data_IF_758699950834
#
_entry.id   IF_758699950834
#
_cell.length_a   1.000
_cell.length_b   1.000
_cell.length_c   1.000
_cell.angle_alpha   90.00
_cell.angle_beta   90.00
_cell.angle_gamma   90.00
#
_symmetry.space_group_name_H-M   'P 1'
#
loop_
_entity.id
_entity.type
_entity.pdbx_description
1 polymer ?
#
# COMPACT_ATOMS: atom_id res chain seq x y z
N UNK A 1 -10.48 15.81 29.75
CA UNK A 1 -11.86 14.39 29.80
C UNK A 1 -11.25 13.11 29.68
N UNK A 2 -11.07 12.61 28.11
CA UNK A 2 -10.54 11.20 28.63
C UNK A 2 -9.79 10.68 28.88
N UNK A 3 -8.62 11.41 30.05
CA UNK A 3 -7.89 10.70 30.53
C UNK A 3 -8.55 9.94 32.19
N UNK A 4 -9.27 11.01 32.49
CA UNK A 4 -9.88 11.14 33.72
C UNK A 4 -11.06 9.71 33.54
N UNK A 5 -11.79 9.47 32.70
CA UNK A 5 -12.37 8.73 32.38
C UNK A 5 -11.93 7.19 31.89
N UNK A 6 -10.24 7.28 32.03
CA UNK A 6 -10.00 5.97 31.78
C UNK A 6 -9.02 5.20 32.72
N UNK A 7 -9.32 6.62 34.04
CA UNK A 7 -8.03 5.53 35.43
C UNK A 7 -8.80 4.68 35.69
N UNK A 8 -7.99 3.90 36.04
CA UNK A 8 -7.86 2.27 36.61
C UNK A 8 -7.53 1.54 35.26
N UNK A 9 -7.54 2.17 33.73
CA UNK A 9 -8.03 1.48 32.66
C UNK A 9 -6.72 1.60 31.33
N UNK A 10 -7.48 1.61 30.45
CA UNK A 10 -6.74 1.95 28.81
C UNK A 10 -7.25 3.25 28.42
N UNK A 11 -6.48 4.28 27.47
CA UNK A 11 -6.52 5.19 26.61
C UNK A 11 -5.95 4.84 25.64
N UNK A 12 -6.86 3.92 24.39
CA UNK A 12 -7.00 3.98 23.35
C UNK A 12 -6.66 5.47 22.34
N UNK A 13 -5.27 5.65 21.64
CA UNK A 13 -5.47 6.58 21.40
C UNK A 13 -4.71 7.04 19.47
N UNK A 14 -5.46 7.30 18.53
CA UNK A 14 -4.38 7.51 16.94
C UNK A 14 -3.51 8.53 17.11
N UNK A 15 -2.11 8.04 16.12
CA UNK A 15 -1.17 9.27 16.29
C UNK A 15 -1.65 10.43 15.80
N UNK A 16 -2.59 10.32 15.02
CA UNK A 16 -2.85 11.44 13.90
C UNK A 16 -3.54 12.33 14.74
N UNK A 17 -4.59 11.80 15.33
CA UNK A 17 -5.76 13.10 16.17
C UNK A 17 -4.25 13.64 16.98
N UNK A 18 -3.20 12.93 17.46
CA UNK A 18 -2.45 13.61 18.96
C UNK A 18 -1.46 14.80 18.17
N UNK A 19 -1.30 14.44 16.57
CA UNK A 19 -0.22 15.23 15.90
C UNK A 19 -0.96 15.99 15.70
N UNK A 20 -2.32 16.05 14.89
CA UNK A 20 -3.13 17.15 14.44
C UNK A 20 -3.37 18.77 15.38
N UNK A 21 -3.21 18.03 17.00
CA UNK A 21 -3.45 19.40 17.75
C UNK A 21 -1.80 19.60 18.46
N UNK A 22 -1.70 20.57 18.17
CA UNK A 22 -0.68 21.28 18.28
C UNK A 22 -0.02 21.07 19.87
N UNK A 23 -0.92 21.22 20.94
CA UNK A 23 -0.94 21.46 22.50
C UNK A 23 -1.28 19.68 23.04
N UNK A 24 -1.47 18.75 22.29
CA UNK A 24 -2.38 17.86 23.03
C UNK A 24 -1.10 16.59 23.24
N UNK A 25 0.24 16.71 22.22
CA UNK A 25 1.47 15.84 22.73
C UNK A 25 1.60 16.41 24.04
N UNK A 26 2.38 17.59 23.89
CA UNK A 26 2.85 18.24 24.91
C UNK A 26 2.03 18.33 26.38
N UNK A 27 0.69 18.29 26.57
CA UNK A 27 0.08 17.53 27.40
C UNK A 27 -0.33 16.43 27.89
N UNK A 28 -0.15 15.53 26.90
CA UNK A 28 0.06 14.46 27.79
C UNK A 28 1.07 13.69 27.82
N UNK A 29 2.87 14.25 27.16
CA UNK A 29 4.22 14.33 27.91
C UNK A 29 4.17 15.01 29.42
N UNK A 30 3.06 16.25 29.87
CA UNK A 30 3.07 16.31 30.87
C UNK A 30 2.72 15.64 32.05
N UNK A 31 1.20 14.69 31.80
CA UNK A 31 0.21 13.97 32.59
C UNK A 31 1.54 12.81 32.65
N UNK A 32 2.38 12.12 31.21
CA UNK A 32 3.24 10.80 31.21
C UNK A 32 4.71 10.93 32.03
N UNK A 33 4.67 12.56 32.59
CA UNK A 33 5.99 12.59 33.40
C UNK A 33 5.54 12.49 35.11
N UNK A 34 4.05 13.60 35.28
CA UNK A 34 3.57 13.54 36.63
C UNK A 34 2.65 12.51 36.78
N UNK A 35 2.03 11.58 36.21
CA UNK A 35 1.24 11.04 36.58
C UNK A 35 -0.65 11.83 37.34
N UNK A 36 -0.20 13.11 36.68
CA UNK A 36 -1.56 14.09 36.95
C UNK A 36 -1.95 14.87 36.23
N UNK A 37 -3.35 14.84 35.88
CA UNK A 37 -4.13 15.35 34.88
C UNK A 37 -4.63 16.99 35.74
N UNK A 38 -4.17 17.89 34.79
CA UNK A 38 -4.46 19.26 35.28
C UNK A 38 -5.84 19.37 34.34
N UNK A 39 -6.88 20.38 34.91
CA UNK A 39 -7.72 20.75 34.04
C UNK A 39 -7.46 21.71 33.66
N UNK A 40 -7.74 22.58 32.41
CA UNK A 40 -7.59 23.80 31.68
C UNK A 40 -8.62 24.30 31.08
N UNK A 41 -8.63 25.56 31.36
CA UNK A 41 -9.63 25.84 30.31
C UNK A 41 -9.18 26.31 28.95
N UNK A 42 -9.89 26.47 27.75
CA UNK A 42 -9.63 26.75 26.31
C UNK A 42 -9.71 27.61 26.35
N UNK A 43 -8.32 28.28 25.84
CA UNK A 43 -8.25 29.41 25.01
C UNK A 43 -7.58 30.31 26.48
N UNK A 44 -7.48 30.20 27.24
CA UNK A 44 -6.43 30.95 28.51
C UNK A 44 -5.28 31.52 28.25
N UNK A 45 -4.18 30.72 27.43
CA UNK A 45 -3.06 31.36 26.76
C UNK A 45 -3.01 32.44 26.00
N UNK A 46 -3.95 32.55 25.20
CA UNK A 46 -3.98 33.14 24.37
C UNK A 46 -4.55 34.64 24.53
N UNK A 47 -4.90 35.13 25.71
CA UNK A 47 -5.95 36.25 25.89
C UNK A 47 -4.90 37.48 26.31
N UNK A 48 -5.25 38.67 26.12
CA UNK A 48 -4.46 39.77 27.03
C UNK A 48 -4.58 40.25 27.96
N UNK A 49 -5.81 40.19 28.66
CA UNK A 49 -6.53 40.09 30.09
C UNK A 49 -6.69 38.65 30.61
N UNK A 50 -6.51 38.39 32.27
CA UNK A 50 -6.92 37.42 32.02
C UNK A 50 -8.39 37.27 33.04
N UNK A 51 -9.35 37.00 32.84
CA UNK A 51 -10.19 36.61 33.60
C UNK A 51 -10.07 35.72 34.70
N UNK A 52 -10.70 35.87 35.70
CA UNK A 52 -10.71 35.26 37.03
C UNK A 52 -11.37 33.84 36.75
N UNK A 53 -10.32 33.07 36.57
CA UNK A 53 -10.72 31.58 35.91
C UNK A 53 -10.37 30.44 37.32
N UNK A 54 -11.26 29.77 37.80
CA UNK A 54 -11.13 28.79 38.61
C UNK A 54 -10.23 27.51 37.62
N UNK A 55 -9.02 27.73 38.98
CA UNK A 55 -7.73 26.67 38.40
C UNK A 55 -8.02 25.50 39.27
N UNK A 56 -8.94 24.29 39.07
CA UNK A 56 -8.86 23.24 40.08
C UNK A 56 -7.55 22.60 40.16
N UNK A 57 -7.73 21.71 41.03
CA UNK A 57 -6.30 21.14 41.92
C UNK A 57 -6.42 19.78 40.48
N UNK A 58 -4.73 19.60 40.06
CA UNK A 58 -4.45 18.30 40.16
C UNK A 58 -5.10 17.30 40.27
N UNK A 59 -5.47 16.18 39.55
CA UNK A 59 -5.89 15.03 40.17
C UNK A 59 -5.09 13.67 39.19
N UNK A 60 -4.67 12.73 40.25
CA UNK A 60 -4.01 11.93 40.20
C UNK A 60 -5.07 10.55 39.09
N UNK A 61 -3.95 10.85 38.19
CA UNK A 61 -5.08 9.21 37.08
C UNK A 61 -3.75 8.50 37.00
N UNK A 62 -4.48 7.59 37.46
CA UNK A 62 -3.46 5.79 36.75
C UNK A 62 -4.23 5.64 35.55
N UNK A 63 -3.04 5.61 34.15
CA UNK A 63 -3.84 5.15 32.89
C UNK A 63 -2.92 4.42 31.70
N UNK A 64 -2.57 3.22 31.38
CA UNK A 64 -2.13 2.85 30.32
C UNK A 64 -2.40 3.39 29.26
N UNK A 65 -1.60 3.66 28.67
CA UNK A 65 -2.27 4.40 26.57
C UNK A 65 -1.20 3.84 26.28
N UNK A 66 -2.10 3.80 24.78
CA UNK A 66 -2.14 2.82 23.58
C UNK A 66 -2.20 3.41 22.78
N UNK A 67 -1.10 4.15 21.85
CA UNK A 67 -0.96 5.06 20.25
C UNK A 67 -1.21 4.04 19.35
N UNK A 68 -2.05 4.01 18.72
CA UNK A 68 -1.91 3.68 16.83
C UNK A 68 -2.05 4.02 16.35
N UNK A 69 -1.00 4.47 14.96
CA UNK A 69 -0.18 5.19 14.35
C UNK A 69 0.23 3.66 13.19
N UNK A 70 0.77 4.97 12.01
CA UNK A 70 1.50 4.06 10.94
C UNK A 70 2.67 4.32 11.27
N UNK A 71 3.52 3.75 10.48
CA UNK A 71 5.23 3.52 10.36
C UNK A 71 5.91 4.57 10.27
N UNK A 72 5.29 6.05 9.46
CA UNK A 72 6.19 6.74 8.98
C UNK A 72 5.66 8.30 10.03
N UNK A 73 4.62 7.85 10.86
CA UNK A 73 4.04 8.87 11.98
C UNK A 73 4.83 8.60 13.57
N UNK A 74 5.10 6.95 13.29
CA UNK A 74 5.99 6.52 14.64
C UNK A 74 7.16 7.25 14.43
N UNK A 75 7.96 7.38 13.50
CA UNK A 75 9.04 7.65 12.93
C UNK A 75 9.28 9.03 13.04
N UNK A 76 8.10 9.72 12.75
CA UNK A 76 7.76 11.26 13.03
C UNK A 76 8.13 12.05 14.09
N UNK A 77 7.14 11.32 14.52
CA UNK A 77 7.05 11.58 16.43
C UNK A 77 8.64 11.38 17.26
N UNK A 78 9.09 10.08 16.76
CA UNK A 78 10.35 9.89 17.59
C UNK A 78 11.62 10.81 17.19
N UNK A 79 11.43 11.29 15.85
CA UNK A 79 12.64 11.57 15.50
C UNK A 79 12.02 13.32 16.25
N UNK A 80 10.65 13.63 15.96
CA UNK A 80 10.46 15.56 16.99
C UNK A 80 10.94 14.93 18.25
N UNK A 81 10.36 13.99 19.49
CA UNK A 81 10.29 13.68 20.67
C UNK A 81 11.48 12.93 20.84
N UNK A 82 12.32 12.25 21.16
CA UNK A 82 13.42 11.41 21.49
C UNK A 82 12.82 10.44 22.96
N UNK A 83 12.00 11.48 23.55
CA UNK A 83 11.90 10.97 25.34
C UNK A 83 11.05 10.16 25.02
N UNK A 84 10.00 9.95 23.47
CA UNK A 84 9.17 9.37 23.08
C UNK A 84 9.23 7.81 23.47
N UNK A 85 10.32 7.60 22.98
CA UNK A 85 10.93 6.17 23.00
C UNK A 85 10.88 5.40 24.41
N UNK A 86 12.14 6.49 25.34
CA UNK A 86 12.03 6.22 26.82
C UNK A 86 10.36 5.69 27.63
N UNK A 87 9.10 6.59 27.24
CA UNK A 87 7.67 6.04 27.50
C UNK A 87 7.17 5.26 26.74
N UNK A 88 6.79 4.89 25.56
CA UNK A 88 6.80 3.93 24.92
C UNK A 88 7.50 3.32 24.63
N UNK A 89 8.13 2.29 25.72
CA UNK A 89 8.72 1.34 25.95
C UNK A 89 8.28 -0.56 25.03
N UNK A 90 6.84 -0.61 25.01
CA UNK A 90 6.59 -1.18 24.15
C UNK A 90 5.95 -0.89 22.84
N UNK A 91 6.42 -1.47 21.65
CA UNK A 91 6.54 -1.48 20.62
C UNK A 91 6.05 -2.24 19.97
N UNK A 92 4.42 -2.48 19.00
CA UNK A 92 3.90 -4.01 18.30
C UNK A 92 3.88 -3.10 17.20
N UNK A 93 4.69 -4.20 16.16
CA UNK A 93 4.29 -4.17 14.82
C UNK A 93 3.26 -4.68 14.36
N UNK A 94 2.31 -4.58 14.00
CA UNK A 94 1.80 -5.23 12.90
C UNK A 94 2.26 -5.73 11.33
N UNK A 95 1.93 -7.20 11.46
CA UNK A 95 2.51 -7.86 9.47
C UNK A 95 1.30 -7.36 8.99
N UNK A 96 2.23 -6.95 7.90
CA UNK A 96 1.03 -6.71 6.98
C UNK A 96 0.52 -8.17 6.20
N UNK A 97 1.49 -9.17 6.43
CA UNK A 97 1.32 -10.56 5.98
C UNK A 97 1.87 -11.70 6.57
N UNK A 98 1.44 -13.04 6.21
CA UNK A 98 2.18 -13.70 7.18
C UNK A 98 1.83 -15.60 6.53
N UNK A 99 2.90 -16.49 6.79
CA UNK A 99 2.94 -17.02 5.84
C UNK A 99 1.56 -18.81 5.80
N UNK A 100 1.55 -18.76 4.55
CA UNK A 100 -0.14 -19.86 4.43
C UNK A 100 0.36 -21.02 4.21
N UNK A 101 0.13 -21.50 6.16
CA UNK A 101 0.22 -22.83 6.08
C UNK A 101 -1.19 -23.52 6.29
N UNK A 102 -0.95 -24.46 6.81
CA UNK A 102 -2.37 -25.54 6.92
C UNK A 102 -3.60 -24.99 8.13
N UNK A 103 -3.01 -24.39 9.34
CA UNK A 103 -3.05 -23.80 10.36
C UNK A 103 -3.59 -22.39 9.89
N UNK A 104 -2.97 -21.40 9.08
CA UNK A 104 -3.22 -20.52 9.84
C UNK A 104 -4.56 -20.12 8.28
N UNK A 105 -4.56 -21.17 7.26
CA UNK A 105 -5.47 -21.18 6.42
C UNK A 105 -6.87 -21.91 7.27
N UNK A 106 -6.71 -22.17 8.26
CA UNK A 106 -7.94 -22.68 9.01
C UNK A 106 -8.03 -21.79 10.38
N UNK A 107 -7.58 -20.71 9.82
CA UNK A 107 -7.86 -19.61 11.14
C UNK A 107 -8.26 -18.55 10.20
N UNK A 108 -8.21 -18.74 9.15
CA UNK A 108 -8.77 -17.85 8.42
C UNK A 108 -10.16 -18.58 7.91
N UNK A 109 -10.60 -19.66 8.05
CA UNK A 109 -11.73 -20.11 8.18
C UNK A 109 -12.79 -19.70 8.79
N UNK A 110 -11.81 -19.99 10.49
CA UNK A 110 -12.54 -19.74 11.46
C UNK A 110 -12.85 -17.85 11.55
N UNK A 111 -11.98 -17.00 11.22
CA UNK A 111 -12.23 -16.06 11.37
C UNK A 111 -13.65 -15.31 10.03
N UNK A 112 -13.50 -15.88 8.77
CA UNK A 112 -14.85 -15.48 8.58
C UNK A 112 -15.74 -16.29 8.76
N UNK A 113 -15.95 -17.96 9.52
CA UNK A 113 -17.00 -18.15 10.46
C UNK A 113 -17.47 -17.21 11.71
N UNK A 114 -16.88 -16.72 12.70
CA UNK A 114 -16.78 -15.58 13.00
C UNK A 114 -17.71 -14.18 12.95
N UNK A 115 -16.70 -13.78 11.85
CA UNK A 115 -17.12 -12.56 11.35
C UNK A 115 -18.81 -13.01 10.52
N UNK A 116 -18.92 -13.94 10.24
CA UNK A 116 -20.57 -14.34 9.92
C UNK A 116 -21.53 -14.31 10.84
N UNK A 117 -20.77 -14.98 11.99
CA UNK A 117 -21.62 -14.81 13.14
C UNK A 117 -21.74 -13.79 13.71
N UNK A 118 -20.57 -13.23 14.10
CA UNK A 118 -20.70 -11.34 14.53
C UNK A 118 -21.60 -10.59 13.71
N UNK A 119 -21.87 -10.90 12.19
CA UNK A 119 -22.37 -9.49 11.70
C UNK A 119 -24.21 -10.62 10.68
N UNK A 120 -24.49 -11.46 11.28
CA UNK A 120 -25.50 -12.20 10.99
C UNK A 120 -25.73 -12.49 9.74
N UNK A 121 -24.62 -13.17 9.19
CA UNK A 121 -24.15 -12.99 7.93
C UNK A 121 -24.37 -14.24 7.04
N UNK A 122 -25.11 -15.02 6.09
CA UNK A 122 -24.77 -16.48 5.95
C UNK A 122 -23.68 -17.49 5.77
N UNK A 123 -23.43 -18.41 6.28
CA UNK A 123 -22.40 -19.61 6.04
C UNK A 123 -21.65 -19.73 4.87
N UNK A 124 -20.66 -19.60 4.91
CA UNK A 124 -19.90 -19.71 3.62
C UNK A 124 -19.65 -21.19 3.59
N UNK A 125 -19.52 -21.63 2.34
CA UNK A 125 -19.07 -22.77 1.38
C UNK A 125 -17.50 -23.07 1.73
N UNK A 126 -16.70 -24.10 1.42
CA UNK A 126 -15.44 -24.46 1.52
C UNK A 126 -14.76 -23.39 0.01
N UNK A 127 -15.67 -23.75 -0.82
CA UNK A 127 -15.02 -23.03 -2.09
C UNK A 127 -14.89 -21.65 -2.20
N UNK A 128 -15.99 -20.78 -1.12
CA UNK A 128 -15.90 -19.40 -1.07
C UNK A 128 -14.33 -19.15 -0.38
N UNK A 129 -14.48 -19.82 0.85
CA UNK A 129 -13.93 -19.84 2.27
C UNK A 129 -12.16 -19.43 1.09
N UNK A 130 -12.09 -20.68 0.35
CA UNK A 130 -10.78 -20.95 -0.47
C UNK A 130 -10.57 -19.42 -1.25
N UNK A 131 -11.86 -19.49 -2.07
CA UNK A 131 -11.30 -18.01 -2.87
C UNK A 131 -11.13 -16.92 -1.75
N UNK A 132 -11.74 -16.20 -0.73
CA UNK A 132 -10.91 -15.58 0.34
C UNK A 132 -9.82 -15.56 0.64
N UNK A 133 -9.40 -17.04 0.69
CA UNK A 133 -7.78 -17.24 1.03
C UNK A 133 -7.06 -16.89 -0.33
N UNK A 134 -7.62 -17.45 -1.75
CA UNK A 134 -6.93 -16.92 -2.89
C UNK A 134 -6.46 -15.58 -3.01
N UNK A 135 -7.95 -14.56 -3.06
CA UNK A 135 -7.48 -12.78 -2.61
C UNK A 135 -6.73 -12.59 -1.68
N UNK A 136 -6.57 -13.73 -0.15
CA UNK A 136 -5.83 -12.94 0.15
C UNK A 136 -4.28 -12.96 0.04
N UNK A 137 -3.73 -14.12 -0.82
CA UNK A 137 -2.97 -14.31 -1.45
C UNK A 137 -2.48 -13.24 -2.42
N UNK A 138 -3.77 -12.81 -3.27
CA UNK A 138 -3.25 -12.14 -4.52
C UNK A 138 -2.99 -10.70 -3.91
N UNK A 139 -3.55 -9.82 -2.85
CA UNK A 139 -3.50 -8.93 -1.87
C UNK A 139 -2.03 -8.54 -1.50
N UNK A 140 -1.20 -9.54 -1.29
CA UNK A 140 0.48 -9.59 -1.06
C UNK A 140 1.58 -9.92 -1.99
N UNK A 141 0.66 -10.41 -3.15
CA UNK A 141 1.38 -10.77 -4.35
C UNK A 141 2.55 -11.63 -4.37
N UNK A 142 2.03 -12.64 -3.24
CA UNK A 142 2.86 -14.24 -2.69
C UNK A 142 2.04 -15.47 -2.88
N UNK A 143 2.45 -16.20 -3.22
CA UNK A 143 1.57 -17.63 -3.20
C UNK A 143 2.20 -18.25 -1.59
N UNK A 144 3.07 -18.00 -0.57
CA UNK A 144 3.66 -18.30 0.20
C UNK A 144 2.96 -17.45 1.50
N UNK A 145 2.09 -16.63 1.41
CA UNK A 145 1.84 -15.25 2.35
C UNK A 145 -0.01 -15.00 1.84
N UNK A 146 -0.29 -14.98 3.39
CA UNK A 146 -1.50 -14.36 3.12
C UNK A 146 -1.85 -13.20 3.63
N UNK A 147 -2.51 -12.15 2.75
CA UNK A 147 -2.69 -10.79 3.40
C UNK A 147 -3.45 -10.53 5.37
N UNK A 148 -2.76 -10.28 6.01
CA UNK A 148 -2.89 -9.48 6.84
C UNK A 148 -4.01 -8.16 7.14
N UNK A 149 -4.15 -7.97 6.17
CA UNK A 149 -5.23 -6.83 6.13
C UNK A 149 -6.80 -7.31 6.36
N UNK A 150 -6.99 -7.94 7.24
CA UNK A 150 -8.36 -8.41 7.77
C UNK A 150 -9.67 -7.55 7.24
N UNK A 151 -9.66 -6.34 7.19
CA UNK A 151 -10.87 -5.45 6.90
C UNK A 151 -10.73 -6.12 4.95
N UNK A 152 -9.71 -5.63 4.44
CA UNK A 152 -10.20 -6.44 2.94
C UNK A 152 -11.25 -7.64 3.02
N UNK A 153 -10.66 -8.60 3.55
CA UNK A 153 -11.33 -9.95 3.97
C UNK A 153 -12.54 -10.20 4.48
N UNK A 154 -12.59 -9.17 5.68
CA UNK A 154 -14.22 -8.60 6.00
C UNK A 154 -15.03 -8.15 5.06
N UNK A 155 -14.56 -7.19 4.13
CA UNK A 155 -15.55 -6.57 3.20
C UNK A 155 -16.28 -7.44 1.77
N UNK A 156 -15.47 -8.24 1.71
CA UNK A 156 -15.33 -9.22 1.07
C UNK A 156 -16.27 -10.52 1.19
N UNK A 157 -16.67 -10.80 2.18
CA UNK A 157 -16.92 -11.59 3.29
C UNK A 157 -18.52 -10.79 3.05
N UNK A 158 -18.99 -9.44 3.80
CA UNK A 158 -20.19 -8.52 3.80
C UNK A 158 -20.92 -8.84 1.75
N UNK A 159 -19.47 -8.28 1.12
CA UNK A 159 -20.04 -8.39 -0.48
C UNK A 159 -20.61 -9.87 -0.93
N UNK A 160 -20.19 -10.83 -0.68
CA UNK A 160 -19.95 -12.03 -0.92
C UNK A 160 -21.61 -12.41 -0.07
N UNK A 161 -21.52 -12.16 1.04
CA UNK A 161 -22.73 -12.51 1.86
C UNK A 161 -24.25 -11.76 1.30
N UNK A 162 -24.25 -10.38 0.60
CA UNK A 162 -25.40 -9.69 0.01
C UNK A 162 -25.36 -10.44 -1.22
N UNK A 163 -24.64 -10.77 -2.28
CA UNK A 163 -24.89 -11.55 -3.53
C UNK A 163 -25.61 -12.86 -3.54
N UNK A 164 -25.38 -13.43 -2.28
CA UNK A 164 -25.70 -15.05 -2.21
C UNK A 164 -27.65 -14.80 -1.68
N UNK A 165 -27.57 -13.34 -0.97
CA UNK A 165 -28.88 -12.99 -0.51
C UNK A 165 -29.37 -12.71 -1.97
N UNK A 166 -28.79 -11.43 -2.51
CA UNK A 166 -29.59 -11.33 -3.75
C UNK A 166 -30.03 -12.73 -4.82
N UNK A 167 -29.50 -13.25 -4.98
CA UNK A 167 -29.59 -14.48 -5.56
C UNK A 167 -30.56 -15.50 -5.11
N UNK A 168 -31.37 -15.34 -3.47
CA UNK A 168 -32.15 -15.95 -3.00
C UNK A 168 -31.13 -17.38 -2.16
N UNK A 169 -29.88 -17.26 -2.18
CA UNK A 169 -29.29 -18.27 -1.73
C UNK A 169 -29.11 -18.35 -0.32
N UNK A 170 -28.78 -19.28 0.58
CA UNK A 170 -28.97 -19.69 2.31
C UNK A 170 -27.60 -20.21 2.47
N UNK A 171 -26.28 -20.09 1.16
CA UNK A 171 -24.73 -20.26 1.83
C UNK A 171 -23.88 -19.66 0.82
N UNK A 172 -22.85 -19.03 1.27
CA UNK A 172 -22.19 -18.28 0.03
C UNK A 172 -21.26 -19.52 -0.52
N UNK A 173 -21.24 -19.12 -1.73
CA UNK A 173 -20.59 -20.36 -2.32
C UNK A 173 -19.33 -19.11 -3.48
N UNK A 174 -18.42 -19.85 -4.00
CA UNK A 174 -17.40 -18.97 -4.77
C UNK A 174 -18.14 -18.14 -5.87
N UNK A 175 -18.94 -18.59 -6.37
CA UNK A 175 -19.14 -17.83 -7.43
C UNK A 175 -19.89 -16.22 -7.37
N UNK A 176 -20.39 -16.35 -5.49
CA UNK A 176 -20.91 -15.24 -4.48
C UNK A 176 -19.48 -14.11 -4.61
N UNK A 177 -18.51 -14.65 -4.63
CA UNK A 177 -17.23 -14.38 -4.16
C UNK A 177 -16.44 -13.70 -5.56
N UNK A 178 -16.17 -14.44 -6.33
CA UNK A 178 -15.96 -13.95 -7.37
C UNK A 178 -16.82 -12.87 -8.28
N UNK A 179 -18.31 -12.60 -7.78
CA UNK A 179 -19.13 -11.58 -8.53
C UNK A 179 -18.82 -10.52 -7.50
N UNK A 180 -18.12 -10.65 -6.64
CA UNK A 180 -17.88 -9.15 -5.52
C UNK A 180 -16.08 -8.69 -5.96
N UNK A 181 -15.54 -9.65 -6.51
CA UNK A 181 -14.39 -9.56 -7.04
C UNK A 181 -14.35 -8.17 -8.34
N UNK A 182 -15.23 -9.23 -9.22
CA UNK A 182 -15.81 -8.64 -10.48
C UNK A 182 -16.68 -7.38 -10.55
N UNK A 183 -17.43 -7.43 -9.33
CA UNK A 183 -18.18 -5.98 -9.44
C UNK A 183 -17.50 -4.52 -8.60
N UNK A 184 -16.04 -5.27 -7.71
CA UNK A 184 -15.28 -4.64 -7.66
C UNK A 184 -14.49 -3.80 -8.93
N UNK A 185 -13.30 -4.85 -9.97
CA UNK A 185 -12.95 -4.25 -10.43
C UNK A 185 -13.71 -3.39 -12.04
N UNK A 186 -15.19 -3.61 -11.56
CA UNK A 186 -16.36 -3.13 -12.48
C UNK A 186 -16.24 -1.32 -11.87
N UNK A 187 -16.18 -1.33 -10.42
CA UNK A 187 -15.83 0.00 -9.46
C UNK A 187 -15.06 0.80 -9.90
N UNK A 188 -14.09 0.33 -10.14
CA UNK A 188 -12.52 0.93 -10.16
C UNK A 188 -11.52 0.51 -11.19
N UNK A 189 -11.95 -0.06 -12.38
CA UNK A 189 -11.36 -0.32 -13.38
C UNK A 189 -11.64 0.54 -14.39
N UNK A 190 -12.23 1.34 -14.16
CA UNK A 190 -12.08 2.24 -15.18
C UNK A 190 -10.98 2.68 -16.00
N UNK A 191 -9.65 3.12 -15.69
CA UNK A 191 -8.49 3.74 -16.41
C UNK A 191 -7.99 2.63 -16.59
N UNK A 192 -7.94 1.42 -16.44
CA UNK A 192 -7.67 0.12 -17.14
C UNK A 192 -8.52 -0.08 -17.88
N UNK A 193 -9.65 -0.16 -18.43
CA UNK A 193 -10.48 0.28 -19.38
C UNK A 193 -10.48 1.19 -20.20
N UNK A 194 -10.21 1.73 -19.79
CA UNK A 194 -9.65 3.40 -20.86
C UNK A 194 -8.15 3.38 -21.50
N UNK A 195 -7.36 2.64 -21.15
CA UNK A 195 -6.68 2.46 -21.64
C UNK A 195 -6.04 0.88 -22.63
N UNK A 196 -7.00 0.16 -22.23
CA UNK A 196 -7.65 -0.84 -23.23
C UNK A 196 -7.90 -0.84 -24.55
N UNK A 197 -9.27 0.01 -23.90
CA UNK A 197 -9.75 0.75 -25.67
C UNK A 197 -9.13 1.35 -26.03
N UNK A 198 -8.04 2.50 -25.97
CA UNK A 198 -6.89 3.52 -26.60
C UNK A 198 -6.21 2.16 -27.26
N UNK A 199 -5.69 1.21 -26.88
CA UNK A 199 -4.90 -0.32 -27.53
C UNK A 199 -5.81 -0.88 -28.43
N UNK A 200 -7.29 -0.88 -28.53
CA UNK A 200 -7.99 -1.94 -29.46
C UNK A 200 -8.45 -0.88 -30.38
N UNK A 201 -8.76 0.77 -30.18
CA UNK A 201 -9.29 1.58 -31.17
C UNK A 201 -7.53 2.12 -32.36
N UNK A 202 -6.16 1.47 -31.59
CA UNK A 202 -5.10 1.96 -32.16
C UNK A 202 -4.64 2.91 -31.81
N UNK A 203 -5.02 3.79 -30.77
CA UNK A 203 -4.69 5.15 -30.13
C UNK A 203 -3.07 4.39 -29.71
N UNK A 204 -3.26 3.84 -29.41
CA UNK A 204 -1.79 2.99 -29.06
C UNK A 204 -1.07 1.72 -29.30
N UNK A 205 0.01 1.86 -29.89
CA UNK A 205 0.16 0.72 -31.06
C UNK A 205 0.70 -0.18 -30.36
N UNK A 206 0.44 -1.00 -30.12
CA UNK A 206 0.57 -2.70 -29.45
C UNK A 206 0.53 -3.59 -30.56
N UNK A 207 1.99 -4.04 -30.48
CA UNK A 207 1.63 -5.30 -31.76
C UNK A 207 1.80 -6.49 -30.80
N UNK A 208 0.87 -7.15 -30.98
CA UNK A 208 0.13 -8.64 -30.00
C UNK A 208 0.72 -10.26 -31.22
N UNK A 209 0.75 -9.86 -32.58
CA UNK A 209 1.04 -11.26 -33.07
C UNK A 209 2.48 -10.59 -34.49
N UNK A 210 3.14 -11.39 -35.24
CA UNK A 210 4.18 -11.49 -35.57
C UNK A 210 5.67 -10.84 -35.02
N UNK A 211 6.31 -10.63 -35.74
CA UNK A 211 7.56 -10.31 -35.31
C UNK A 211 8.61 -8.93 -35.89
N UNK A 212 9.50 -8.57 -34.92
CA UNK A 212 9.70 -7.20 -35.93
C UNK A 212 11.29 -6.69 -34.80
N UNK A 213 12.34 -7.03 -35.18
CA UNK A 213 13.69 -6.68 -34.59
C UNK A 213 13.73 -5.35 -34.11
N UNK A 214 14.56 -5.79 -33.09
CA UNK A 214 14.39 -4.11 -32.22
C UNK A 214 13.23 -3.93 -31.14
N UNK A 215 11.92 -4.46 -31.29
CA UNK A 215 10.99 -4.18 -30.57
C UNK A 215 10.61 -5.31 -29.59
N UNK A 216 10.11 -4.94 -28.42
CA UNK A 216 9.43 -5.95 -27.89
C UNK A 216 8.33 -5.23 -26.75
N UNK A 217 7.58 -5.95 -26.44
CA UNK A 217 6.28 -5.68 -25.77
C UNK A 217 6.94 -5.94 -24.30
N UNK A 218 7.33 -4.37 -23.36
CA UNK A 218 7.44 -4.44 -21.95
C UNK A 218 6.01 -4.35 -20.89
N UNK A 219 6.15 -4.96 -19.88
CA UNK A 219 5.08 -5.14 -18.83
C UNK A 219 5.37 -4.03 -17.93
N UNK A 220 4.33 -2.68 -17.71
CA UNK A 220 4.29 -2.05 -16.66
C UNK A 220 3.25 -2.02 -15.68
N UNK A 221 3.33 -1.48 -14.77
CA UNK A 221 2.47 -1.74 -13.13
C UNK A 221 1.95 -0.29 -13.01
N UNK A 222 0.68 0.04 -12.99
CA UNK A 222 -0.43 1.05 -12.69
C UNK A 222 -0.35 0.74 -11.06
N UNK A 223 0.24 1.62 -10.03
CA UNK A 223 -0.79 1.64 -9.22
C UNK A 223 -1.57 2.94 -8.34
N UNK A 224 -2.57 2.84 -8.57
CA UNK A 224 -3.87 4.18 -8.34
C UNK A 224 -3.88 4.44 -6.78
N UNK A 225 -2.98 2.76 -5.98
CA UNK A 225 -3.66 2.91 -4.62
C UNK A 225 -5.30 1.92 -4.33
N UNK A 226 -6.14 2.27 -5.10
CA UNK A 226 -7.71 1.68 -5.19
C UNK A 226 -7.33 0.63 -5.92
N UNK A 227 -6.91 1.13 -7.26
CA UNK A 227 -6.71 -0.13 -8.09
C UNK A 227 -5.53 -0.64 -9.00
N UNK A 228 -4.62 -1.81 -9.28
CA UNK A 228 -3.97 -1.94 -9.73
C UNK A 228 -3.80 -2.89 -11.12
N UNK A 229 -3.42 -2.26 -11.99
CA UNK A 229 -3.55 -3.22 -13.18
C UNK A 229 -1.80 -2.82 -13.81
N UNK A 230 -1.75 -4.07 -14.79
CA UNK A 230 -0.62 -4.18 -15.79
C UNK A 230 -1.19 -3.55 -17.26
N UNK A 231 0.03 -2.83 -17.72
CA UNK A 231 0.14 -2.68 -19.40
C UNK A 231 0.97 -3.01 -20.10
N UNK A 232 0.87 -3.40 -21.37
CA UNK A 232 2.16 -3.51 -22.56
C UNK A 232 2.48 -2.37 -22.73
N UNK A 233 3.85 -2.43 -22.46
CA UNK A 233 4.21 -1.23 -23.31
C UNK A 233 5.10 -1.53 -24.10
N UNK A 234 5.07 -0.86 -25.61
CA UNK A 234 6.35 -1.01 -27.05
C UNK A 234 7.79 -0.40 -26.17
N UNK A 235 8.70 -1.56 -26.08
CA UNK A 235 10.14 -0.70 -26.00
C UNK A 235 10.98 -1.23 -27.45
N UNK A 236 11.46 -0.05 -28.01
CA UNK A 236 11.91 -0.07 -28.95
C UNK A 236 13.49 0.37 -28.77
N UNK A 237 14.44 -0.60 -29.49
CA UNK A 237 15.67 -0.39 -29.51
C UNK A 237 17.00 -0.31 -31.09
N UNK A 238 17.16 1.01 -31.37
CA UNK A 238 18.05 0.72 -32.46
C UNK A 238 19.66 0.94 -32.31
N UNK A 239 20.15 0.32 -33.19
CA UNK A 239 21.67 0.33 -33.20
C UNK A 239 22.44 0.34 -34.23
N UNK A 240 23.63 1.48 -34.78
CA UNK A 240 24.35 1.77 -35.59
C UNK A 240 25.85 1.79 -34.93
N UNK A 241 27.03 1.77 -36.33
CA UNK A 241 27.87 1.74 -35.15
C UNK A 241 28.01 3.15 -34.75
N UNK A 242 29.34 3.10 -33.96
CA UNK A 242 29.49 4.38 -32.99
C UNK A 242 30.30 4.06 -31.93
N UNK A 243 30.80 5.00 -31.31
CA UNK A 243 31.13 5.14 -29.97
C UNK A 243 30.90 5.63 -28.62
N UNK A 244 29.49 5.98 -28.93
CA UNK A 244 28.78 6.37 -27.81
C UNK A 244 28.44 5.33 -26.76
N UNK A 245 28.01 4.32 -26.99
CA UNK A 245 27.54 3.19 -26.21
C UNK A 245 25.97 3.16 -26.11
N UNK A 246 25.41 3.22 -24.88
CA UNK A 246 23.85 3.17 -24.65
C UNK A 246 22.83 4.35 -24.18
N UNK A 247 22.00 4.77 -25.20
CA UNK A 247 21.35 6.03 -25.22
C UNK A 247 20.07 5.74 -24.21
N UNK A 248 20.05 5.80 -22.99
CA UNK A 248 18.44 6.02 -22.79
C UNK A 248 17.83 7.46 -23.18
N UNK A 249 16.69 7.20 -24.06
CA UNK A 249 15.78 8.13 -24.25
C UNK A 249 15.04 8.72 -23.48
N UNK A 250 14.55 8.03 -22.54
CA UNK A 250 13.80 8.59 -21.15
C UNK A 250 14.75 9.33 -20.67
N UNK A 251 15.99 9.05 -20.14
CA UNK A 251 16.97 10.06 -19.28
C UNK A 251 17.41 11.34 -20.25
N UNK A 252 17.48 11.25 -21.16
CA UNK A 252 17.78 12.86 -21.85
C UNK A 252 16.89 13.84 -21.63
N UNK A 253 15.59 12.99 -21.54
CA UNK A 253 14.00 14.12 -21.54
C UNK A 253 13.69 14.10 -19.98
N UNK A 254 14.37 13.58 -18.86
CA UNK A 254 13.98 13.34 -17.37
C UNK A 254 12.82 12.66 -17.62
N UNK A 255 12.35 11.92 -18.27
CA UNK A 255 11.17 11.00 -17.87
C UNK A 255 11.48 9.90 -17.63
N UNK A 256 12.82 9.56 -17.07
CA UNK A 256 13.19 8.56 -16.02
C UNK A 256 13.60 8.43 -14.72
N UNK A 257 13.25 7.61 -13.90
CA UNK A 257 13.38 7.40 -12.33
C UNK A 257 14.94 7.29 -11.92
N UNK A 258 15.53 7.07 -11.05
CA UNK A 258 17.01 6.61 -10.74
C UNK A 258 17.25 5.38 -10.54
N UNK A 259 15.80 4.35 -10.45
CA UNK A 259 16.16 3.08 -10.57
C UNK A 259 16.15 2.01 -11.78
N UNK A 260 15.37 2.86 -12.89
CA UNK A 260 15.24 2.71 -14.23
C UNK A 260 16.87 3.13 -14.45
N UNK A 261 17.35 4.62 -14.31
CA UNK A 261 18.47 4.38 -14.67
C UNK A 261 19.59 3.83 -14.55
N UNK A 262 19.54 3.42 -13.36
CA UNK A 262 20.45 2.07 -12.49
C UNK A 262 20.60 0.93 -13.60
N UNK A 263 19.51 0.45 -14.05
CA UNK A 263 19.28 -0.54 -14.63
C UNK A 263 19.88 -1.11 -15.99
N UNK A 264 19.76 0.74 -17.09
CA UNK A 264 20.41 0.82 -18.19
C UNK A 264 21.96 1.04 -17.72
N UNK A 265 22.34 1.59 -16.93
CA UNK A 265 23.66 1.52 -16.67
C UNK A 265 24.64 0.10 -16.51
N UNK A 266 23.64 -0.97 -15.48
CA UNK A 266 23.71 -2.57 -15.33
C UNK A 266 23.97 -2.88 -16.82
N UNK A 267 23.02 -2.81 -17.60
CA UNK A 267 22.67 -3.87 -19.30
C UNK A 267 24.18 -3.08 -19.91
N UNK A 268 24.03 -1.49 -19.72
CA UNK A 268 25.41 -1.06 -20.68
C UNK A 268 26.81 -2.01 -19.95
N UNK A 269 27.19 -2.12 -18.68
CA UNK A 269 28.11 -2.78 -18.21
C UNK A 269 28.00 -4.18 -18.57
N UNK A 270 27.31 -4.78 -18.61
CA UNK A 270 26.75 -6.12 -19.00
C UNK A 270 27.22 -6.19 -20.68
N UNK A 271 27.08 -5.56 -21.74
CA UNK A 271 27.49 -5.39 -22.85
C UNK A 271 29.06 -5.49 -23.03
N UNK A 272 29.50 -4.65 -22.38
CA UNK A 272 30.99 -4.36 -22.01
C UNK A 272 31.82 -5.44 -21.75
N UNK A 273 30.83 -6.04 -20.96
CA UNK A 273 31.74 -7.63 -20.32
C UNK A 273 31.33 -8.57 -21.21
N UNK A 274 30.98 -8.84 -21.95
CA UNK A 274 30.40 -10.06 -22.79
C UNK A 274 31.13 -9.68 -24.43
N UNK A 275 31.21 -8.39 -24.52
CA UNK A 275 32.01 -7.87 -25.96
C UNK A 275 33.33 -7.71 -25.97
N UNK A 276 33.38 -6.55 -25.07
CA UNK A 276 34.66 -6.55 -24.65
C UNK A 276 36.27 -7.07 -25.27
N UNK A 277 35.91 -8.38 -24.57
CA UNK A 277 37.19 -9.16 -25.26
C UNK A 277 37.51 -9.80 -26.60
N UNK A 278 36.47 -9.76 -27.69
CA UNK A 278 36.19 -9.41 -29.05
C UNK A 278 36.99 -7.77 -29.78
N UNK A 279 36.48 -6.34 -29.21
CA UNK A 279 36.67 -5.90 -29.82
C UNK A 279 36.60 -4.83 -28.76
N UNK A 280 36.44 -3.38 -28.66
CA UNK A 280 36.33 -2.26 -28.38
C UNK A 280 35.11 -2.15 -28.77
N UNK A 281 33.67 -1.78 -27.95
CA UNK A 281 32.62 -1.62 -28.41
C UNK A 281 32.44 -0.70 -29.13
N UNK A 282 31.99 -1.03 -30.62
CA UNK A 282 31.73 0.06 -31.59
C UNK A 282 30.40 0.22 -31.51
N UNK A 283 29.73 0.24 -30.44
CA UNK A 283 28.11 0.29 -30.95
C UNK A 283 27.34 1.74 -30.10
N UNK A 284 26.92 2.27 -31.05
CA UNK A 284 25.62 3.37 -30.90
C UNK A 284 24.32 2.80 -30.65
N UNK A 285 23.39 2.29 -29.71
CA UNK A 285 21.92 1.91 -29.34
C UNK A 285 21.51 2.89 -28.44
N UNK A 286 20.47 3.33 -29.17
CA UNK A 286 19.28 4.07 -28.28
C UNK A 286 18.03 2.80 -27.96
N UNK A 287 17.58 3.05 -26.94
CA UNK A 287 16.43 2.85 -26.33
C UNK A 287 15.67 3.80 -25.90
N UNK A 288 13.64 3.54 -25.52
CA UNK A 288 12.77 4.26 -26.04
C UNK A 288 11.53 3.40 -25.93
N UNK A 289 10.70 3.95 -24.83
CA UNK A 289 9.23 3.15 -24.41
C UNK A 289 8.63 4.08 -25.14
N UNK A 290 7.76 3.40 -26.28
CA UNK A 290 6.90 4.52 -27.21
C UNK A 290 5.57 4.65 -26.58
N UNK A 291 5.39 5.94 -26.87
CA UNK A 291 3.50 6.29 -26.84
C UNK A 291 3.73 6.86 -24.97
N UNK A 292 5.27 6.60 -24.35
CA UNK A 292 4.90 6.65 -23.00
C UNK A 292 5.49 8.39 -22.58
N UNK A 293 4.72 8.83 -21.95
CA UNK A 293 4.42 10.49 -21.26
C UNK A 293 4.41 10.86 -20.09
N UNK A 294 3.95 9.90 -18.97
CA UNK A 294 3.87 9.82 -17.52
C UNK A 294 5.69 9.66 -16.60
N UNK A 295 6.30 9.35 -17.74
CA UNK A 295 8.15 8.93 -17.06
C UNK A 295 8.01 7.36 -16.71
N UNK A 296 8.71 6.92 -16.26
CA UNK A 296 9.21 5.36 -16.32
C UNK A 296 10.16 5.34 -15.25
N UNK A 297 9.73 4.43 -14.03
CA UNK A 297 10.46 3.95 -12.88
C UNK A 297 10.30 2.45 -12.53
N UNK A 298 11.76 1.73 -11.78
CA UNK A 298 11.73 1.08 -11.36
C UNK A 298 12.71 0.21 -12.86
N UNK A 299 13.13 -1.30 -12.51
CA UNK A 299 13.90 -2.08 -12.89
C UNK A 299 13.60 -3.60 -13.78
N UNK A 300 11.87 -3.61 -13.61
CA UNK A 300 11.75 -4.40 -14.36
C UNK A 300 11.73 -4.81 -15.79
N UNK A 301 12.10 -3.89 -16.82
CA UNK A 301 12.07 -3.49 -17.82
C UNK A 301 13.28 -4.29 -18.46
N UNK A 302 14.23 -3.90 -17.22
CA UNK A 302 15.79 -4.29 -17.45
C UNK A 302 16.58 -5.56 -18.81
N UNK A 303 15.31 -6.95 -18.47
CA UNK A 303 15.09 -7.77 -19.10
C UNK A 303 14.52 -7.93 -20.37
N UNK A 304 13.32 -6.45 -20.65
CA UNK A 304 13.51 -6.31 -22.00
C UNK A 304 14.10 -5.68 -23.16
#
# INVERSE_FOLDING_TARGET
GSLLRAHGGYLIIQLRDLLAEDLAWEKLRRFLRSGRVQIEEPGMGLMPIPAVSLRPESVDADVKIVLIGSVAQYYQLQKADPEFARRFRVKVDFAESFPATEDTRRATSLFVAHTCKRRGLPPFAADAVAALIEDSHRQTDDQARQSALFARTEALVVEGSALCRERGGTVVEARDIHAALSARRLRHGYPEQRLLESIIDGERLIALSGSRVGQINGLTQIDLGDWRFGLPVRVSARTHAGGQGLLNIEREVEMSGPIHDKGVLILHSYLIALFGHLAPLALNASIVFEQEYDGVEGDSASCA
#
